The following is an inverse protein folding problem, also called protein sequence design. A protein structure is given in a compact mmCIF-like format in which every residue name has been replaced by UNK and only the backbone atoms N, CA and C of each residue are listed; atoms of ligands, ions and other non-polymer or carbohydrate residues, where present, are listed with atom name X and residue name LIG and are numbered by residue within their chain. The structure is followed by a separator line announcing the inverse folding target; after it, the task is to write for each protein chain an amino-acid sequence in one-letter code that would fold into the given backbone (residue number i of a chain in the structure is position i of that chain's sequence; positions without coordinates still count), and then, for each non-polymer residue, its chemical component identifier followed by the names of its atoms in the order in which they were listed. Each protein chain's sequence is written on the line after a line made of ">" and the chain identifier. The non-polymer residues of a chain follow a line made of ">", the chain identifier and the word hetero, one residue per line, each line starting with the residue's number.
data_IF_731453452612
#
_entry.id   IF_731453452612
#
_cell.length_a   1.000
_cell.length_b   1.000
_cell.length_c   1.000
_cell.angle_alpha   90.00
_cell.angle_beta   90.00
_cell.angle_gamma   90.00
#
_symmetry.space_group_name_H-M   'P 1'
#
loop_
_entity.id
_entity.type
_entity.pdbx_description
1 polymer ?
#
# COMPACT_ATOMS: atom_id res chain seq x y z
N UNK A 1 1.31 45.26 35.13
CA UNK A 1 1.75 44.34 36.53
C UNK A 1 0.79 44.06 37.20
N UNK A 2 -0.04 45.08 38.01
CA UNK A 2 -1.50 44.52 38.87
C UNK A 2 -2.26 44.12 37.85
N UNK A 3 -3.03 44.53 36.95
CA UNK A 3 -3.72 44.06 36.23
C UNK A 3 -3.88 43.13 35.42
N UNK A 4 -2.99 42.66 35.04
CA UNK A 4 -2.05 41.30 34.33
C UNK A 4 -2.49 39.92 35.81
N UNK A 5 -1.65 40.48 36.73
CA UNK A 5 -2.68 39.15 37.74
C UNK A 5 -3.66 38.93 37.97
N UNK A 6 -4.54 39.83 37.82
CA UNK A 6 -6.12 39.77 37.77
C UNK A 6 -6.35 39.29 36.71
N UNK A 7 -5.89 39.33 35.61
CA UNK A 7 -6.63 38.74 34.35
C UNK A 7 -5.58 37.15 34.40
N UNK A 8 -4.51 36.75 34.87
CA UNK A 8 -4.21 35.54 35.09
C UNK A 8 -4.81 34.73 36.22
N UNK A 9 -5.62 35.33 37.07
CA UNK A 9 -6.25 34.94 38.58
C UNK A 9 -7.75 34.53 37.41
N UNK A 10 -8.17 35.47 36.48
CA UNK A 10 -9.75 34.80 36.03
C UNK A 10 -9.11 33.58 34.78
N UNK A 11 -8.68 33.74 34.30
CA UNK A 11 -7.82 32.53 33.46
C UNK A 11 -7.37 31.29 34.08
N UNK A 12 -6.75 31.54 35.23
CA UNK A 12 -7.34 29.90 36.30
C UNK A 12 -8.34 29.93 36.91
N UNK A 13 -9.25 30.94 36.96
CA UNK A 13 -10.74 29.86 37.29
C UNK A 13 -11.36 29.40 36.36
N UNK A 14 -11.41 29.79 35.22
CA UNK A 14 -12.32 30.08 33.99
C UNK A 14 -11.25 28.54 33.76
N UNK A 15 -10.27 28.23 33.79
CA UNK A 15 -9.37 26.37 33.66
C UNK A 15 -9.85 25.95 34.39
N UNK A 16 -10.06 26.18 36.12
CA UNK A 16 -10.94 25.55 36.72
C UNK A 16 -12.40 24.80 36.49
N UNK A 17 -12.72 25.84 35.99
CA UNK A 17 -14.27 25.78 35.71
C UNK A 17 -14.18 24.71 34.34
N UNK A 18 -13.74 24.86 33.63
CA UNK A 18 -13.51 23.69 32.56
C UNK A 18 -13.07 22.59 32.67
N UNK A 19 -11.91 22.08 33.42
CA UNK A 19 -11.52 20.99 34.32
C UNK A 19 -12.36 20.01 35.17
N UNK A 20 -13.64 20.89 35.55
CA UNK A 20 -14.70 20.37 36.49
C UNK A 20 -15.83 20.29 35.84
N UNK A 21 -15.88 20.74 34.61
CA UNK A 21 -16.62 20.22 33.95
C UNK A 21 -16.27 18.81 32.71
N UNK A 22 -15.32 18.48 32.33
CA UNK A 22 -14.54 17.93 31.55
C UNK A 22 -14.50 16.66 32.59
N UNK A 23 -14.26 16.44 33.85
CA UNK A 23 -14.28 15.41 34.71
C UNK A 23 -15.25 15.27 34.94
N UNK A 24 -16.37 15.87 34.86
CA UNK A 24 -17.81 15.40 35.07
C UNK A 24 -18.27 14.49 33.63
N UNK A 25 -18.20 15.12 32.96
CA UNK A 25 -18.37 14.51 31.54
C UNK A 25 -17.83 13.42 31.31
N UNK A 26 -16.13 13.14 31.45
CA UNK A 26 -15.39 11.66 31.57
C UNK A 26 -16.46 10.59 32.24
N UNK A 27 -16.78 10.95 33.66
CA UNK A 27 -17.37 9.99 34.59
C UNK A 27 -18.92 9.68 34.36
N UNK A 28 -18.98 10.86 33.75
CA UNK A 28 -20.53 10.01 33.03
C UNK A 28 -20.46 9.31 31.64
N UNK A 29 -19.53 9.67 31.14
CA UNK A 29 -19.24 9.02 29.43
C UNK A 29 -18.66 7.48 30.01
N UNK A 30 -17.94 7.64 31.34
CA UNK A 30 -17.60 5.86 31.92
C UNK A 30 -18.52 5.31 32.22
N UNK A 31 -19.58 5.92 32.91
CA UNK A 31 -20.69 5.24 33.23
C UNK A 31 -21.70 4.78 32.15
N UNK A 32 -21.72 5.78 31.05
CA UNK A 32 -22.51 5.06 29.92
C UNK A 32 -21.68 4.11 29.35
N UNK A 33 -20.26 3.72 29.04
CA UNK A 33 -19.52 3.32 28.62
C UNK A 33 -19.56 1.41 29.93
N UNK A 34 -19.55 1.56 30.62
CA UNK A 34 -20.24 0.65 31.76
C UNK A 34 -20.96 -0.04 31.79
N UNK A 35 -21.71 1.09 31.72
CA UNK A 35 -23.54 0.58 31.39
C UNK A 35 -23.60 -0.38 30.06
N UNK A 36 -23.15 0.40 28.65
CA UNK A 36 -22.99 -0.46 27.29
C UNK A 36 -22.29 -1.99 27.46
N UNK A 37 -21.39 -1.89 28.57
CA UNK A 37 -20.60 -3.07 28.58
C UNK A 37 -21.07 -4.20 29.49
N UNK A 38 -21.61 -3.75 30.38
CA UNK A 38 -22.70 -4.43 31.40
C UNK A 38 -24.16 -4.76 30.35
N UNK A 39 -24.48 -4.44 29.41
CA UNK A 39 -25.99 -4.52 28.77
C UNK A 39 -25.34 -5.72 27.89
N UNK A 40 -24.52 -5.75 27.06
CA UNK A 40 -24.02 -6.61 26.25
C UNK A 40 -23.48 -7.67 27.24
N UNK A 41 -22.86 -8.00 28.14
CA UNK A 41 -22.93 -9.33 28.98
C UNK A 41 -23.71 -9.68 29.60
N UNK A 42 -25.13 -8.54 29.76
CA UNK A 42 -26.36 -9.38 29.89
C UNK A 42 -26.79 -10.34 28.65
N UNK A 43 -27.38 -9.17 27.77
CA UNK A 43 -27.32 -9.51 26.33
C UNK A 43 -26.54 -11.20 26.24
N UNK A 44 -25.37 -11.46 25.96
CA UNK A 44 -24.53 -12.21 25.95
C UNK A 44 -25.21 -13.95 26.89
N UNK A 45 -25.08 -13.17 27.90
CA UNK A 45 -25.88 -14.35 28.87
C UNK A 45 -27.07 -14.60 28.86
N UNK A 46 -28.33 -13.67 28.46
CA UNK A 46 -29.19 -14.23 27.88
C UNK A 46 -29.27 -15.23 26.65
N UNK A 47 -28.65 -14.65 25.53
CA UNK A 47 -28.29 -15.96 24.43
C UNK A 47 -27.57 -17.39 24.63
N UNK A 48 -26.88 -17.62 25.88
CA UNK A 48 -26.37 -18.23 26.30
C UNK A 48 -27.86 -19.77 26.67
N UNK A 49 -28.63 -18.83 27.70
CA UNK A 49 -29.87 -19.82 28.16
C UNK A 49 -30.58 -19.90 27.40
N UNK A 50 -31.10 -19.16 26.10
CA UNK A 50 -32.08 -19.11 25.08
C UNK A 50 -31.35 -20.83 24.64
N UNK A 51 -30.17 -20.76 24.30
CA UNK A 51 -29.78 -21.83 23.54
C UNK A 51 -29.46 -23.23 24.02
N UNK A 52 -29.77 -23.54 25.61
CA UNK A 52 -29.85 -24.65 26.19
C UNK A 52 -31.17 -25.61 26.14
N UNK A 53 -32.07 -23.89 26.19
CA UNK A 53 -33.78 -24.43 26.00
C UNK A 53 -33.88 -25.15 24.71
N UNK A 54 -33.62 -25.25 23.35
CA UNK A 54 -33.97 -25.17 22.49
C UNK A 54 -33.05 -26.29 21.39
N UNK A 55 -33.09 -27.61 21.61
CA UNK A 55 -32.49 -28.39 20.79
C UNK A 55 -33.41 -28.54 19.58
N UNK A 56 -34.10 -27.43 19.28
CA UNK A 56 -34.65 -28.05 17.63
C UNK A 56 -34.05 -27.00 16.49
N UNK A 57 -33.91 -27.81 15.15
CA UNK A 57 -33.50 -27.22 14.12
C UNK A 57 -33.67 -25.93 13.19
N UNK A 58 -33.04 -24.84 13.49
CA UNK A 58 -33.45 -23.87 12.41
C UNK A 58 -32.33 -23.07 11.90
N UNK A 59 -32.19 -23.18 10.32
CA UNK A 59 -31.19 -22.29 9.55
C UNK A 59 -29.94 -21.67 10.28
N UNK A 60 -29.05 -21.56 9.06
CA UNK A 60 -27.64 -20.95 9.54
C UNK A 60 -27.78 -19.39 10.01
N UNK A 61 -27.92 -19.24 11.07
CA UNK A 61 -27.74 -17.70 11.39
C UNK A 61 -26.76 -17.25 11.40
N UNK A 62 -26.43 -16.52 10.18
CA UNK A 62 -25.45 -15.56 9.48
C UNK A 62 -25.23 -14.76 10.85
N UNK A 63 -23.96 -14.85 11.66
CA UNK A 63 -22.98 -14.71 12.48
C UNK A 63 -23.42 -13.18 12.83
N UNK A 64 -23.87 -12.51 13.37
CA UNK A 64 -23.32 -10.85 13.15
C UNK A 64 -22.36 -10.59 13.39
N UNK A 65 -21.21 -11.48 13.91
CA UNK A 65 -19.62 -11.12 13.96
C UNK A 65 -18.87 -11.79 12.31
N UNK A 66 -19.79 -12.16 11.58
CA UNK A 66 -19.17 -12.70 9.98
C UNK A 66 -19.39 -10.79 9.38
N UNK A 67 -20.49 -10.29 9.76
CA UNK A 67 -20.76 -8.58 9.39
C UNK A 67 -19.33 -7.97 9.70
N UNK A 68 -18.55 -7.84 8.50
CA UNK A 68 -17.50 -6.42 8.90
C UNK A 68 -18.16 -5.35 9.98
N UNK A 69 -17.24 -5.00 10.79
CA UNK A 69 -17.54 -4.19 12.05
C UNK A 69 -17.52 -3.01 11.49
N UNK A 70 -17.92 -2.00 11.74
CA UNK A 70 -17.85 -0.60 11.31
C UNK A 70 -16.85 0.25 11.57
N UNK A 71 -15.69 -0.15 12.06
CA UNK A 71 -14.68 -0.37 12.29
C UNK A 71 -13.40 -0.81 10.80
N UNK A 72 -14.09 -2.00 10.74
CA UNK A 72 -13.43 -2.89 9.23
C UNK A 72 -13.80 -2.10 8.21
N UNK A 73 -15.03 -1.55 7.81
CA UNK A 73 -15.29 -0.80 6.73
C UNK A 73 -14.64 0.37 6.79
N UNK A 74 -14.18 1.58 7.95
CA UNK A 74 -13.65 2.51 7.55
C UNK A 74 -12.39 2.21 7.41
N UNK A 75 -11.39 1.18 7.86
CA UNK A 75 -10.29 0.74 7.37
C UNK A 75 -10.39 0.57 6.39
N UNK A 76 -10.91 -0.48 5.81
CA UNK A 76 -11.00 -0.93 4.39
C UNK A 76 -11.52 0.53 3.51
N UNK A 77 -12.23 1.75 3.96
CA UNK A 77 -12.58 2.45 2.96
C UNK A 77 -11.07 3.64 3.12
N UNK A 78 -10.09 3.35 3.96
CA UNK A 78 -8.65 4.11 4.42
C UNK A 78 -7.64 3.94 3.69
N UNK A 79 -8.33 2.02 3.51
CA UNK A 79 -7.16 1.73 2.44
C UNK A 79 -7.70 1.71 0.79
N UNK A 80 -8.64 1.77 0.62
CA UNK A 80 -9.13 2.26 -0.12
C UNK A 80 -9.20 3.40 -1.46
N UNK A 81 -8.67 4.18 -0.43
CA UNK A 81 -8.51 5.75 -0.44
C UNK A 81 -6.90 5.78 -0.52
N UNK A 82 -6.54 5.08 -0.07
CA UNK A 82 -4.91 4.87 -0.06
C UNK A 82 -4.38 4.27 -1.43
N UNK A 83 -5.20 3.44 -1.51
CA UNK A 83 -4.69 2.56 -3.15
C UNK A 83 -5.12 3.61 -4.02
N UNK A 84 -6.61 4.25 -4.36
CA UNK A 84 -6.58 5.07 -5.18
C UNK A 84 -5.68 6.65 -5.40
N UNK A 85 -5.12 7.05 -4.29
CA UNK A 85 -4.30 7.79 -4.18
C UNK A 85 -3.11 7.41 -4.79
N UNK A 86 -2.50 6.08 -4.77
CA UNK A 86 -1.55 5.68 -5.20
C UNK A 86 -1.40 5.56 -6.74
N UNK A 87 -2.95 5.03 -6.92
CA UNK A 87 -3.41 5.19 -8.62
C UNK A 87 -2.96 6.25 -9.49
N UNK A 88 -3.88 7.36 -9.11
CA UNK A 88 -3.60 8.84 -9.33
C UNK A 88 -2.46 9.26 -9.47
N UNK A 89 -1.69 9.21 -8.20
CA UNK A 89 -0.21 9.48 -8.24
C UNK A 89 0.54 8.55 -9.57
N UNK A 90 0.23 7.82 -9.79
CA UNK A 90 0.97 7.52 -10.84
C UNK A 90 -0.17 7.47 -12.10
N UNK A 91 -0.81 7.92 -12.33
CA UNK A 91 -1.71 8.20 -13.70
C UNK A 91 -1.06 10.13 -14.08
N UNK A 92 -0.73 10.91 -12.76
CA UNK A 92 -0.32 11.74 -12.96
C UNK A 92 0.62 12.15 -13.73
N UNK A 93 1.71 11.24 -12.76
CA UNK A 93 3.16 10.67 -13.57
C UNK A 93 4.01 10.23 -15.13
N UNK A 94 2.55 8.95 -14.80
CA UNK A 94 2.37 8.68 -16.50
C UNK A 94 2.25 9.51 -17.45
N UNK A 95 0.67 10.35 -16.90
CA UNK A 95 0.41 11.57 -18.24
C UNK A 95 2.18 12.61 -18.45
N UNK A 96 2.64 13.32 -17.52
CA UNK A 96 3.57 13.66 -17.36
C UNK A 96 5.02 12.96 -18.18
N UNK A 97 5.04 11.65 -18.21
CA UNK A 97 6.05 11.05 -18.98
C UNK A 97 5.40 11.16 -20.75
N UNK A 98 4.60 10.98 -20.45
CA UNK A 98 3.54 10.73 -22.01
C UNK A 98 3.77 12.07 -22.72
N UNK A 99 3.57 13.55 -21.92
CA UNK A 99 4.35 14.40 -22.82
C UNK A 99 5.82 15.19 -23.36
N UNK A 100 6.62 13.84 -22.72
CA UNK A 100 8.22 14.00 -22.96
C UNK A 100 8.33 13.43 -24.34
N UNK A 101 9.29 14.45 -25.12
CA UNK A 101 9.70 13.63 -26.46
C UNK A 101 11.05 14.03 -26.62
N UNK A 102 11.68 14.72 -26.16
CA UNK A 102 13.38 15.20 -26.34
C UNK A 102 14.11 14.24 -25.77
N UNK A 103 15.18 13.81 -26.30
CA UNK A 103 16.06 12.89 -25.70
C UNK A 103 16.39 13.29 -24.02
N UNK A 104 16.73 14.59 -23.98
CA UNK A 104 16.85 15.25 -22.59
C UNK A 104 16.11 15.49 -21.71
N UNK A 105 14.45 15.38 -21.77
CA UNK A 105 13.53 14.66 -21.02
C UNK A 105 13.67 14.29 -20.07
N UNK A 106 13.48 14.95 -18.31
CA UNK A 106 13.89 14.15 -17.35
C UNK A 106 12.32 13.36 -17.12
N UNK A 107 12.76 11.81 -16.66
CA UNK A 107 11.16 11.16 -16.36
C UNK A 107 11.12 11.00 -15.08
N UNK A 108 9.96 11.41 -14.54
CA UNK A 108 9.11 10.85 -13.25
C UNK A 108 9.19 9.26 -13.04
N UNK A 109 9.84 9.29 -11.85
CA UNK A 109 9.90 7.98 -11.13
C UNK A 109 8.75 7.52 -11.07
N UNK A 110 8.29 6.26 -11.35
CA UNK A 110 7.06 5.88 -11.04
C UNK A 110 7.16 4.81 -9.45
N UNK A 111 5.78 4.91 -8.69
CA UNK A 111 5.38 3.93 -7.84
C UNK A 111 5.07 2.63 -7.94
N UNK A 112 6.07 1.64 -7.70
CA UNK A 112 5.76 0.39 -7.40
C UNK A 112 4.74 -0.06 -7.19
N UNK A 113 3.74 -0.92 -7.18
CA UNK A 113 2.60 -1.66 -6.49
C UNK A 113 3.30 -1.59 -4.71
N UNK A 114 3.80 -1.68 -4.15
CA UNK A 114 4.15 -1.33 -2.80
C UNK A 114 4.66 -0.11 -2.42
N UNK A 115 4.11 0.97 -2.97
CA UNK A 115 4.42 2.38 -2.81
C UNK A 115 5.72 3.11 -3.30
N UNK A 116 6.50 1.96 -3.53
CA UNK A 116 8.15 2.22 -3.33
C UNK A 116 8.40 3.04 -4.52
N UNK A 117 9.02 3.93 -4.50
CA UNK A 117 9.36 4.68 -5.54
C UNK A 117 10.91 5.09 -5.41
N UNK A 118 11.36 4.73 -6.80
CA UNK A 118 13.26 4.61 -7.19
C UNK A 118 13.58 6.00 -6.80
N UNK A 119 14.24 6.51 -6.28
CA UNK A 119 14.74 8.14 -5.56
C UNK A 119 15.53 7.70 -7.20
N UNK A 120 15.48 9.33 -7.89
CA UNK A 120 16.32 10.15 -8.41
C UNK A 120 18.38 10.09 -8.63
N UNK A 121 18.48 9.72 -7.36
CA UNK A 121 19.95 9.06 -6.23
C UNK A 121 20.71 7.86 -7.32
N UNK A 122 19.60 7.01 -7.13
CA UNK A 122 19.80 5.58 -7.17
C UNK A 122 20.29 5.58 -9.05
N UNK A 123 20.61 5.49 -9.42
CA UNK A 123 21.28 5.64 -10.89
C UNK A 123 21.31 3.99 -11.04
N UNK A 124 21.10 3.51 -10.66
CA UNK A 124 21.43 2.12 -10.75
C UNK A 124 20.36 1.38 -10.44
N UNK A 125 19.17 1.75 -10.75
CA UNK A 125 17.94 1.38 -10.69
C UNK A 125 16.80 2.16 -11.83
N UNK A 126 17.34 4.05 -11.66
CA UNK A 126 16.36 4.64 -12.68
C UNK A 126 16.96 5.13 -13.60
N UNK A 127 16.38 4.82 -14.73
CA UNK A 127 17.16 6.21 -15.77
C UNK A 127 16.30 7.79 -15.81
N UNK A 128 17.11 8.37 -15.49
CA UNK A 128 16.67 9.68 -15.48
C UNK A 128 16.25 10.34 -16.34
N UNK A 129 16.93 9.78 -17.95
CA UNK A 129 16.32 10.86 -18.69
C UNK A 129 16.07 9.99 -20.01
N UNK A 130 14.99 10.46 -20.72
CA UNK A 130 13.91 9.60 -22.06
C UNK A 130 15.44 9.31 -23.03
N UNK A 131 16.52 9.91 -23.05
CA UNK A 131 17.61 9.37 -24.19
C UNK A 131 18.67 8.01 -23.40
N UNK A 132 18.46 7.88 -22.42
CA UNK A 132 19.03 6.83 -21.56
C UNK A 132 18.18 5.74 -21.43
N UNK A 133 16.79 5.88 -21.67
CA UNK A 133 16.32 4.96 -21.46
C UNK A 133 15.29 4.27 -22.47
N UNK A 134 16.14 5.56 -24.20
CA UNK A 134 15.86 4.81 -24.99
C UNK A 134 17.17 3.85 -25.47
N UNK A 135 18.31 3.96 -24.83
CA UNK A 135 19.81 3.38 -25.39
C UNK A 135 19.99 2.25 -23.51
N UNK A 136 18.85 2.39 -23.06
CA UNK A 136 18.99 1.16 -21.82
C UNK A 136 19.67 0.01 -22.13
N UNK A 137 20.57 -0.51 -21.57
CA UNK A 137 21.07 -2.33 -20.90
C UNK A 137 20.53 -3.08 -20.98
N UNK A 138 20.43 -4.06 -21.40
CA UNK A 138 19.64 -5.32 -21.18
C UNK A 138 20.06 -5.76 -19.43
N UNK A 139 20.65 -5.46 -18.95
CA UNK A 139 21.52 -5.96 -17.17
C UNK A 139 20.15 -4.61 -16.61
N UNK A 140 20.34 -2.93 -17.00
CA UNK A 140 19.54 -2.24 -16.60
C UNK A 140 18.11 -2.13 -16.53
N UNK A 141 17.66 -2.71 -17.77
CA UNK A 141 16.39 -3.30 -18.34
C UNK A 141 15.64 -4.58 -17.25
N UNK A 142 16.16 -5.43 -16.98
CA UNK A 142 16.22 -6.22 -16.15
C UNK A 142 15.72 -5.89 -14.80
N UNK A 143 16.58 -5.28 -14.39
CA UNK A 143 16.57 -4.70 -13.02
C UNK A 143 15.30 -3.87 -12.84
N UNK A 144 14.90 -2.71 -14.15
CA UNK A 144 13.76 -2.09 -13.91
C UNK A 144 12.24 -2.80 -13.99
N UNK A 145 12.57 -3.65 -14.79
CA UNK A 145 11.25 -4.86 -15.02
C UNK A 145 11.37 -5.68 -13.95
N UNK A 146 12.09 -6.64 -13.26
CA UNK A 146 12.22 -6.41 -11.72
C UNK A 146 11.53 -5.75 -10.97
N UNK A 147 11.71 -4.63 -10.80
CA UNK A 147 11.49 -3.70 -9.62
C UNK A 147 10.00 -3.63 -9.88
N UNK A 148 9.46 -3.28 -11.17
CA UNK A 148 8.03 -3.07 -11.53
C UNK A 148 7.09 -4.03 -11.56
N UNK A 149 7.87 -5.01 -11.23
CA UNK A 149 7.21 -6.80 -11.64
C UNK A 149 6.62 -6.97 -13.11
N UNK A 150 6.94 -6.65 -13.95
CA UNK A 150 6.43 -6.44 -15.29
C UNK A 150 7.65 -7.56 -16.08
N UNK A 151 8.07 -8.49 -15.45
CA UNK A 151 8.86 -9.78 -16.13
C UNK A 151 7.66 -10.76 -16.26
N UNK A 152 7.66 -11.46 -17.73
CA UNK A 152 6.80 -12.42 -17.57
C UNK A 152 7.09 -12.88 -16.46
N UNK A 153 6.03 -13.70 -16.18
CA UNK A 153 5.94 -15.18 -14.57
C UNK A 153 7.48 -16.07 -15.79
N UNK A 154 8.37 -16.06 -15.40
CA UNK A 154 9.04 -17.24 -16.17
C UNK A 154 8.43 -18.36 -15.09
N UNK A 155 8.23 -19.52 -15.38
CA UNK A 155 7.98 -21.09 -15.02
C UNK A 155 9.04 -21.34 -13.66
N UNK A 156 9.84 -20.35 -13.08
CA UNK A 156 10.64 -20.70 -12.05
C UNK A 156 10.26 -19.82 -11.21
N UNK A 157 9.71 -18.73 -11.34
CA UNK A 157 8.51 -17.81 -10.26
C UNK A 157 7.93 -19.12 -9.25
N UNK A 158 6.86 -19.94 -10.23
CA UNK A 158 5.91 -20.77 -9.42
C UNK A 158 6.76 -21.55 -8.74
N UNK A 159 8.05 -22.41 -8.77
CA UNK A 159 8.91 -23.31 -8.57
C UNK A 159 9.50 -22.36 -7.05
N UNK A 160 9.65 -21.05 -6.77
CA UNK A 160 10.38 -19.90 -6.16
C UNK A 160 9.64 -19.82 -5.10
N UNK A 161 8.20 -19.55 -5.19
CA UNK A 161 7.36 -19.28 -4.88
C UNK A 161 6.67 -20.73 -4.40
N UNK A 162 6.45 -21.81 -4.21
CA UNK A 162 6.63 -23.16 -3.97
C UNK A 162 7.65 -23.27 -2.83
N UNK A 163 9.21 -23.01 -2.66
CA UNK A 163 9.59 -23.04 -1.61
C UNK A 163 9.80 -21.96 -0.78
N UNK A 164 8.87 -20.56 -1.39
CA UNK A 164 9.13 -19.68 -0.56
C UNK A 164 7.95 -19.97 0.65
N UNK A 165 7.00 -20.39 0.42
CA UNK A 165 5.46 -21.69 0.61
C UNK A 165 6.16 -22.01 1.54
N UNK A 166 6.79 -22.77 1.63
CA UNK A 166 7.42 -24.23 1.89
C UNK A 166 8.23 -24.16 3.11
N UNK A 167 8.63 -22.31 3.54
CA UNK A 167 8.95 -21.90 4.58
C UNK A 167 10.55 -21.92 4.99
N UNK A 168 11.27 -21.85 3.78
CA UNK A 168 12.85 -21.84 3.55
C UNK A 168 13.62 -20.51 3.52
N UNK A 169 13.02 -19.69 3.24
CA UNK A 169 13.86 -18.43 2.87
C UNK A 169 13.59 -17.41 3.98
N UNK A 170 14.37 -16.96 5.35
CA UNK A 170 14.45 -15.82 5.29
C UNK A 170 14.77 -14.55 4.75
N UNK A 171 13.45 -13.44 4.81
CA UNK A 171 13.67 -12.06 4.01
C UNK A 171 15.00 -12.14 2.95
N UNK A 172 14.20 -12.09 1.54
CA UNK A 172 15.41 -11.88 0.24
C UNK A 172 14.61 -10.41 0.13
N UNK A 173 15.86 -9.94 0.67
CA UNK A 173 15.81 -8.69 0.32
C UNK A 173 16.10 -8.06 -0.98
N UNK A 174 15.09 -7.53 -2.04
CA UNK A 174 14.63 -7.63 -3.31
C UNK A 174 15.68 -6.64 -3.86
N UNK A 175 16.63 -5.83 -3.33
CA UNK A 175 17.26 -4.99 -3.30
C UNK A 175 19.13 -5.35 -3.77
N UNK A 176 19.28 -6.58 -3.28
CA UNK A 176 20.61 -6.68 -3.67
C UNK A 176 20.69 -8.23 -4.45
N UNK A 177 20.20 -8.18 -5.62
CA UNK A 177 20.48 -9.13 -6.72
C UNK A 177 22.15 -8.87 -7.51
N UNK A 178 22.77 -9.69 -7.16
CA UNK A 178 24.07 -9.52 -7.74
C UNK A 178 23.99 -9.66 -9.27
N UNK A 179 24.84 -8.50 -10.03
CA UNK A 179 25.20 -8.79 -11.14
C UNK A 179 25.40 -10.22 -12.15
N UNK A 180 25.60 -11.23 -11.23
CA UNK A 180 25.90 -12.44 -12.09
C UNK A 180 24.98 -12.95 -11.85
N UNK A 181 23.70 -12.85 -11.31
CA UNK A 181 22.48 -13.61 -11.38
C UNK A 181 21.56 -12.93 -12.47
N UNK A 182 21.75 -11.90 -12.56
CA UNK A 182 21.20 -10.89 -13.26
C UNK A 182 21.51 -11.56 -15.00
N UNK A 183 22.75 -11.44 -15.16
CA UNK A 183 23.43 -12.59 -16.11
C UNK A 183 22.88 -13.52 -16.97
N UNK A 184 22.97 -14.39 -15.58
CA UNK A 184 22.27 -15.97 -16.04
C UNK A 184 20.63 -15.87 -16.41
N UNK A 185 20.10 -15.37 -15.46
CA UNK A 185 18.57 -14.66 -15.86
C UNK A 185 18.40 -14.13 -17.10
N UNK A 186 19.81 -12.96 -17.88
CA UNK A 186 19.51 -12.79 -19.09
C UNK A 186 19.63 -14.16 -20.64
N UNK A 187 20.27 -14.65 -19.64
CA UNK A 187 20.61 -15.87 -21.08
C UNK A 187 19.70 -16.82 -21.48
N UNK A 188 18.30 -16.55 -20.66
CA UNK A 188 17.29 -17.30 -20.59
C UNK A 188 16.08 -16.80 -21.64
N UNK A 189 16.40 -15.04 -21.63
CA UNK A 189 15.71 -14.31 -22.58
C UNK A 189 16.19 -14.51 -24.29
N UNK A 190 15.15 -14.59 -25.27
CA UNK A 190 15.80 -14.19 -26.14
C UNK A 190 15.44 -12.28 -26.66
N UNK A 191 15.92 -11.82 -27.48
CA UNK A 191 15.89 -11.02 -28.03
C UNK A 191 14.41 -10.52 -28.40
N UNK A 192 13.37 -11.05 -28.75
CA UNK A 192 11.98 -10.56 -29.10
C UNK A 192 11.73 -10.77 -27.19
N UNK A 193 12.04 -11.45 -26.53
CA UNK A 193 11.40 -11.20 -25.09
C UNK A 193 12.03 -10.01 -24.37
N UNK A 194 13.38 -9.93 -24.51
CA UNK A 194 13.90 -8.64 -24.00
C UNK A 194 12.76 -7.33 -24.60
N UNK A 195 12.47 -6.95 -25.96
CA UNK A 195 12.05 -5.88 -26.14
C UNK A 195 10.59 -6.08 -26.21
N UNK A 196 9.77 -7.16 -25.72
CA UNK A 196 8.65 -6.79 -25.42
C UNK A 196 8.88 -6.68 -23.52
N UNK A 197 9.61 -6.89 -22.79
CA UNK A 197 9.83 -6.73 -21.18
C UNK A 197 10.18 -4.92 -21.28
N UNK A 198 11.10 -4.46 -22.81
CA UNK A 198 11.16 -3.35 -22.86
C UNK A 198 9.89 -2.01 -23.11
N UNK A 199 8.48 -2.76 -24.00
CA UNK A 199 7.45 -2.23 -24.45
C UNK A 199 6.73 -2.37 -23.06
N UNK A 200 6.27 -3.44 -22.26
CA UNK A 200 5.73 -3.60 -20.93
C UNK A 200 6.63 -2.40 -20.06
N UNK A 201 7.49 -2.41 -19.76
CA UNK A 201 8.25 -0.74 -18.62
C UNK A 201 8.02 0.36 -19.63
N UNK A 202 8.11 0.39 -20.38
CA UNK A 202 8.01 2.11 -21.31
C UNK A 202 6.38 2.42 -21.23
N UNK A 203 5.42 1.15 -21.48
CA UNK A 203 4.09 1.21 -21.34
C UNK A 203 4.16 1.64 -19.78
N UNK A 204 4.27 1.35 -18.58
CA UNK A 204 3.99 1.04 -17.58
C UNK A 204 4.62 2.53 -16.84
N UNK A 205 5.58 3.09 -17.71
CA UNK A 205 6.27 4.47 -17.57
C UNK A 205 5.46 5.56 -17.94
N UNK A 206 4.39 5.34 -18.75
CA UNK A 206 3.76 5.80 -19.81
C UNK A 206 4.84 6.99 -21.18
N UNK A 207 6.15 6.68 -21.24
CA UNK A 207 6.67 6.56 -22.30
C UNK A 207 6.50 6.22 -23.62
N UNK A 208 6.97 7.10 -24.79
CA UNK A 208 6.64 7.00 -26.31
C UNK A 208 7.71 5.93 -26.49
N UNK A 209 8.54 5.91 -26.11
CA UNK A 209 9.51 5.25 -27.37
C UNK A 209 9.09 3.52 -26.97
N UNK A 210 9.56 2.48 -27.84
CA UNK A 210 9.08 1.58 -28.25
C UNK A 210 10.02 0.24 -29.15
N UNK A 211 10.24 -0.33 -28.71
CA UNK A 211 11.23 -1.43 -29.72
C UNK A 211 10.53 -2.29 -30.31
N UNK A 212 10.75 -2.85 -31.75
CA UNK A 212 9.92 -4.04 -32.29
C UNK A 212 8.95 -3.93 -33.18
N UNK A 213 8.17 -4.59 -32.93
CA UNK A 213 6.75 -4.76 -33.88
C UNK A 213 5.43 -4.47 -33.42
N UNK A 214 5.42 -4.84 -31.76
CA UNK A 214 4.47 -4.80 -31.11
C UNK A 214 4.28 -3.09 -30.45
N UNK A 215 4.20 -2.42 -31.23
CA UNK A 215 4.12 -0.85 -31.05
C UNK A 215 2.47 -0.48 -30.90
N UNK A 216 2.04 -0.50 -29.74
CA UNK A 216 0.32 -0.45 -29.13
C UNK A 216 0.41 0.28 -28.08
#
# INVERSE_FOLDING_TARGET
>A
MTNDIEILKKQVDDLHAILKKQSLLISKTGESVMQLQLDKQRADVKKFDDNFSTLKVKESAIDPTDFATNGDLVELVGELQGELSHIEERAIRRTINSTKTDSNDTLAPMPNLDGDIPTLKEKHLFVATLGKFENIGDEQLYRLAKFYERLPPAMKEEEDFAKIVSGKVEEININEISDAEIREELKKYSKEELNEIFNEVARYLGVRCRRGANIW
#
